data_IF_202490578363
#
_entry.id   IF_202490578363
#
_cell.length_a   1.000
_cell.length_b   1.000
_cell.length_c   1.000
_cell.angle_alpha   90.00
_cell.angle_beta   90.00
_cell.angle_gamma   90.00
#
_symmetry.space_group_name_H-M   'P 1'
#
loop_
_entity.id
_entity.type
_entity.pdbx_description
1 polymer ?
#
# COMPACT_ATOMS: atom_id res chain seq x y z
N UNK A 1 10.49 24.62 49.26
CA UNK A 1 8.73 24.63 48.55
C UNK A 1 8.38 25.27 47.77
N UNK A 2 8.79 26.41 47.97
CA UNK A 2 7.95 27.69 47.08
C UNK A 2 8.91 27.69 45.70
N UNK A 3 10.36 27.79 45.57
CA UNK A 3 10.83 27.74 44.74
C UNK A 3 10.73 26.79 43.56
N UNK A 4 10.35 25.53 43.53
CA UNK A 4 9.82 24.87 42.81
C UNK A 4 8.49 24.38 42.23
N UNK A 5 7.59 25.26 43.45
CA UNK A 5 6.38 25.70 42.76
C UNK A 5 6.68 27.25 41.21
N UNK A 6 7.40 27.91 41.67
CA UNK A 6 7.72 29.22 40.63
C UNK A 6 7.81 28.21 39.17
N UNK A 7 9.28 27.40 39.26
CA UNK A 7 9.81 27.16 38.71
C UNK A 7 9.06 26.22 37.25
N UNK A 8 7.60 25.35 38.01
CA UNK A 8 7.02 24.78 37.32
C UNK A 8 5.80 25.60 36.76
N UNK A 9 5.39 26.28 37.19
CA UNK A 9 4.34 27.47 36.51
C UNK A 9 5.27 28.52 35.64
N UNK A 10 6.61 28.72 35.56
CA UNK A 10 7.04 29.46 34.50
C UNK A 10 7.16 28.10 32.88
N UNK A 11 7.31 26.73 33.38
CA UNK A 11 7.90 26.26 32.10
C UNK A 11 6.46 25.52 31.65
N UNK A 12 5.19 25.61 32.53
CA UNK A 12 3.51 25.44 32.00
C UNK A 12 3.44 26.78 30.61
N UNK A 13 3.58 28.18 31.29
CA UNK A 13 3.49 29.21 30.37
C UNK A 13 4.33 29.23 29.00
N UNK A 14 5.48 28.56 29.51
CA UNK A 14 6.57 28.33 28.15
C UNK A 14 5.84 27.43 27.03
N UNK A 15 5.15 26.66 27.58
CA UNK A 15 4.86 25.24 26.81
C UNK A 15 3.37 25.96 25.99
N UNK A 16 2.45 26.65 26.82
CA UNK A 16 1.75 27.94 26.41
C UNK A 16 1.64 28.79 25.39
N UNK A 17 2.71 29.04 25.12
CA UNK A 17 3.78 30.33 24.19
C UNK A 17 4.52 29.82 22.74
N UNK A 18 4.79 28.37 23.47
CA UNK A 18 4.77 27.62 22.51
C UNK A 18 3.81 27.07 21.75
N UNK A 19 2.45 26.98 22.15
CA UNK A 19 1.67 26.13 21.66
C UNK A 19 0.75 27.14 20.76
N UNK A 20 1.20 28.57 21.36
CA UNK A 20 0.67 30.12 20.64
C UNK A 20 1.60 29.62 19.16
N UNK A 21 2.71 29.56 19.42
CA UNK A 21 3.75 29.94 17.80
C UNK A 21 3.34 28.88 16.90
N UNK A 22 2.22 27.33 17.74
CA UNK A 22 2.38 26.68 16.20
C UNK A 22 0.97 26.94 15.76
N UNK A 23 0.20 27.72 16.21
CA UNK A 23 -1.37 28.38 15.45
C UNK A 23 -1.41 28.56 14.46
N UNK A 24 -1.86 28.05 12.81
CA UNK A 24 -2.00 28.46 11.76
C UNK A 24 -2.89 30.01 11.66
N UNK A 25 -2.03 30.38 11.30
CA UNK A 25 -3.11 31.65 10.55
C UNK A 25 -3.70 32.63 12.05
N UNK A 26 -2.46 32.35 13.45
CA UNK A 26 -2.78 33.29 14.60
C UNK A 26 -2.60 34.85 14.37
N UNK A 27 -1.82 35.48 13.61
CA UNK A 27 -1.57 36.57 12.60
C UNK A 27 -2.20 36.94 11.74
N UNK A 28 -3.36 36.55 10.60
CA UNK A 28 -4.10 36.56 9.73
C UNK A 28 -4.61 38.07 10.35
N UNK A 29 -5.00 39.17 9.06
CA UNK A 29 -5.87 39.65 9.20
C UNK A 29 -6.75 39.70 7.69
N UNK A 30 -7.84 40.21 8.27
CA UNK A 30 -8.79 40.12 7.17
C UNK A 30 -10.01 41.35 6.63
N UNK A 31 -10.39 41.85 5.67
CA UNK A 31 -10.73 43.01 5.23
C UNK A 31 -12.41 42.75 5.88
N UNK A 32 -12.72 43.85 6.43
CA UNK A 32 -14.26 43.94 7.16
C UNK A 32 -15.05 45.57 6.24
N UNK A 33 -16.21 45.43 6.35
CA UNK A 33 -16.46 46.61 5.87
C UNK A 33 -15.93 47.98 6.74
N UNK A 34 -15.62 47.58 8.00
CA UNK A 34 -14.83 49.26 8.60
C UNK A 34 -13.43 49.04 8.73
N UNK A 35 -12.55 48.47 8.01
CA UNK A 35 -11.17 48.25 7.52
C UNK A 35 -10.84 47.03 7.78
N UNK A 36 -9.55 46.67 8.08
CA UNK A 36 -8.52 45.66 8.01
C UNK A 36 -8.31 45.33 9.33
N UNK A 37 -8.70 43.50 10.05
CA UNK A 37 -9.08 43.28 11.38
C UNK A 37 -8.49 42.04 11.82
N UNK A 38 -7.62 42.02 12.82
CA UNK A 38 -7.10 41.27 13.21
C UNK A 38 -7.84 39.83 13.53
N UNK A 39 -7.61 38.77 12.93
CA UNK A 39 -8.70 37.66 13.19
C UNK A 39 -8.78 36.68 14.59
N UNK A 40 -8.83 37.01 15.37
CA UNK A 40 -9.35 36.73 17.27
C UNK A 40 -10.21 35.37 17.33
N UNK A 41 -10.17 34.80 17.10
CA UNK A 41 -10.47 33.17 17.32
C UNK A 41 -11.36 33.03 19.10
N UNK A 42 -12.68 33.27 19.16
CA UNK A 42 -13.09 33.47 20.58
C UNK A 42 -14.42 31.68 21.13
N UNK A 43 -14.83 31.28 19.89
CA UNK A 43 -15.23 30.24 20.43
C UNK A 43 -14.56 28.74 20.02
N UNK A 44 -13.84 28.06 20.85
CA UNK A 44 -13.58 27.09 21.10
C UNK A 44 -14.31 25.37 21.10
N UNK A 45 -15.50 25.56 21.39
CA UNK A 45 -16.09 25.03 21.87
C UNK A 45 -16.36 23.91 20.65
N UNK A 46 -16.52 24.16 19.46
CA UNK A 46 -16.72 23.51 18.41
C UNK A 46 -15.89 22.68 17.47
N UNK A 47 -14.56 23.22 17.50
CA UNK A 47 -13.52 22.95 16.68
C UNK A 47 -12.10 23.72 17.20
N UNK A 48 -11.05 23.08 17.02
CA UNK A 48 -9.51 23.37 17.06
C UNK A 48 -8.72 23.97 16.17
N UNK A 49 -8.01 25.01 16.65
CA UNK A 49 -7.27 25.60 15.39
C UNK A 49 -6.30 24.88 14.99
N UNK A 50 -5.44 24.61 13.49
CA UNK A 50 -4.88 23.79 13.43
C UNK A 50 -3.11 24.22 13.96
N UNK A 51 -2.02 23.17 14.12
CA UNK A 51 -0.86 23.19 14.33
C UNK A 51 0.11 23.36 13.37
N UNK A 52 1.27 24.26 12.96
CA UNK A 52 1.71 23.42 12.08
C UNK A 52 2.92 22.56 12.57
N UNK A 53 3.47 22.40 13.86
CA UNK A 53 3.52 21.11 14.19
C UNK A 53 3.33 19.85 13.68
N UNK A 54 1.99 19.63 14.19
CA UNK A 54 1.12 18.38 13.20
C UNK A 54 1.46 18.07 11.93
N UNK A 55 0.99 19.49 10.98
CA UNK A 55 0.93 19.32 9.45
C UNK A 55 2.32 19.16 9.11
N UNK A 56 3.73 19.88 9.91
CA UNK A 56 5.16 19.34 9.20
C UNK A 56 5.51 17.81 9.75
N UNK A 57 4.98 17.41 10.74
CA UNK A 57 4.89 15.92 10.90
C UNK A 57 4.47 15.05 10.11
N UNK A 58 3.09 15.54 9.95
CA UNK A 58 2.04 14.47 8.32
C UNK A 58 3.15 14.51 7.27
N UNK A 59 3.66 16.21 6.78
CA UNK A 59 4.37 16.40 5.57
C UNK A 59 5.40 15.34 5.02
N UNK A 60 6.26 15.70 6.71
CA UNK A 60 7.64 15.15 6.41
C UNK A 60 7.80 13.28 7.23
N UNK A 61 7.09 13.09 7.99
CA UNK A 61 7.31 12.02 8.41
C UNK A 61 5.95 10.49 7.64
N UNK A 62 4.68 11.17 7.54
CA UNK A 62 4.13 10.57 7.18
C UNK A 62 3.38 10.03 5.64
N UNK A 63 3.23 11.01 5.22
CA UNK A 63 2.67 10.99 3.99
C UNK A 63 3.96 10.82 2.68
N UNK A 64 5.50 10.63 2.66
CA UNK A 64 6.13 10.16 1.86
C UNK A 64 6.02 8.66 1.86
N UNK A 65 6.05 7.84 2.87
CA UNK A 65 5.81 6.62 2.96
C UNK A 65 3.58 6.02 2.66
N UNK A 66 3.21 7.35 2.50
CA UNK A 66 1.51 6.84 2.32
C UNK A 66 1.60 6.94 0.81
N UNK A 67 1.24 5.44 0.16
CA UNK A 67 0.06 6.08 -1.56
C UNK A 67 -0.65 4.47 -1.32
N UNK A 68 -1.49 5.55 -2.11
CA UNK A 68 -3.07 4.99 -2.38
C UNK A 68 -3.28 5.60 -4.13
N UNK A 69 -3.72 4.66 -4.39
CA UNK A 69 -4.21 4.45 -5.74
C UNK A 69 -5.63 4.16 -6.15
N UNK A 70 -6.42 4.73 -7.33
CA UNK A 70 -7.90 4.60 -7.40
C UNK A 70 -7.31 4.60 -9.10
N UNK A 71 -8.62 4.10 -9.58
CA UNK A 71 -9.13 4.31 -11.43
C UNK A 71 -9.26 5.63 -11.79
N UNK A 72 -8.46 6.03 -12.55
CA UNK A 72 -8.47 7.74 -13.01
C UNK A 72 -9.48 7.64 -14.42
N UNK A 73 -10.57 6.75 -14.40
CA UNK A 73 -11.23 6.83 -15.86
C UNK A 73 -12.38 8.23 -15.10
N UNK A 74 -13.04 8.04 -16.29
CA UNK A 74 -14.22 9.50 -16.55
C UNK A 74 -15.54 8.61 -15.62
N UNK A 75 -16.08 9.79 -14.83
CA UNK A 75 -17.45 9.23 -13.56
C UNK A 75 -18.57 10.03 -14.44
N UNK A 76 -19.42 9.14 -15.15
CA UNK A 76 -19.96 9.55 -15.58
C UNK A 76 -21.54 9.25 -15.56
N UNK A 77 -22.62 9.84 -14.59
CA UNK A 77 -24.00 9.03 -13.88
C UNK A 77 -24.49 8.35 -15.12
N UNK A 78 -24.98 9.19 -16.04
CA UNK A 78 -25.91 9.36 -17.37
C UNK A 78 -27.73 8.47 -16.79
N UNK A 79 -27.90 9.03 -15.33
CA UNK A 79 -28.98 8.93 -14.63
C UNK A 79 -29.83 8.74 -15.84
N UNK A 80 -31.15 7.53 -15.35
CA UNK A 80 -31.91 7.00 -16.55
C UNK A 80 -31.78 6.69 -17.72
N UNK A 81 -30.28 6.18 -17.98
CA UNK A 81 -30.14 5.48 -19.33
C UNK A 81 -29.82 3.96 -18.41
N UNK A 82 -30.12 2.87 -19.83
CA UNK A 82 -29.50 1.62 -19.34
C UNK A 82 -28.38 1.04 -18.58
N UNK A 83 -27.32 2.24 -19.08
CA UNK A 83 -25.61 2.08 -19.12
C UNK A 83 -25.53 2.85 -17.83
N UNK A 84 -26.90 3.50 -17.46
CA UNK A 84 -26.16 4.69 -16.15
C UNK A 84 -26.29 4.09 -14.71
N UNK A 85 -25.53 4.75 -13.86
CA UNK A 85 -25.13 4.53 -12.66
C UNK A 85 -26.63 5.73 -12.31
N UNK A 86 -27.25 5.27 -11.22
CA UNK A 86 -28.15 5.91 -10.23
C UNK A 86 -27.20 5.88 -9.03
N UNK A 87 -26.39 5.88 -8.14
CA UNK A 87 -25.64 6.17 -7.13
C UNK A 87 -24.02 5.76 -7.50
N UNK A 88 -22.97 6.27 -7.16
CA UNK A 88 -21.74 6.40 -6.97
C UNK A 88 -21.15 6.40 -5.85
N UNK A 89 -20.43 5.48 -5.12
CA UNK A 89 -19.53 5.86 -4.07
C UNK A 89 -18.01 6.10 -4.09
N UNK A 90 -17.39 6.36 -3.94
CA UNK A 90 -15.98 7.72 -4.11
C UNK A 90 -15.35 7.29 -2.61
N UNK A 91 -14.27 6.59 -3.12
CA UNK A 91 -13.10 7.33 -1.83
C UNK A 91 -12.13 8.04 -2.62
N UNK A 92 -12.23 9.41 -2.92
CA UNK A 92 -11.35 10.51 -3.19
C UNK A 92 -9.42 10.28 -2.74
N UNK A 93 -9.61 9.67 -1.27
CA UNK A 93 -8.26 9.22 -0.90
C UNK A 93 -7.68 8.85 -1.68
N UNK A 94 -7.93 7.76 -3.06
CA UNK A 94 -6.99 6.97 -3.45
C UNK A 94 -7.00 7.52 -4.81
N UNK A 95 -6.97 9.30 -5.36
CA UNK A 95 -6.62 9.98 -6.28
C UNK A 95 -4.92 10.75 -5.72
N UNK A 96 -4.48 11.10 -6.23
CA UNK A 96 -3.55 12.18 -6.43
C UNK A 96 -3.58 13.48 -5.24
N UNK A 97 -2.99 13.74 -4.38
CA UNK A 97 -3.45 14.81 -3.21
C UNK A 97 -4.69 14.56 -2.29
N UNK A 98 -5.58 13.02 -2.64
CA UNK A 98 -6.40 12.91 -1.67
C UNK A 98 -6.56 12.23 -0.69
N UNK A 99 -4.94 11.92 0.36
CA UNK A 99 -4.79 11.16 1.17
C UNK A 99 -5.51 12.47 2.28
N UNK A 100 -6.44 12.13 3.66
CA UNK A 100 -7.33 12.56 4.17
C UNK A 100 -8.69 13.40 3.93
N UNK A 101 -9.40 12.99 2.57
CA UNK A 101 -10.64 13.17 2.13
C UNK A 101 -11.59 12.22 2.77
N UNK A 102 -12.71 12.73 2.47
CA UNK A 102 -14.06 11.70 3.25
C UNK A 102 -14.56 11.23 1.98
N UNK A 103 -15.35 10.21 2.33
CA UNK A 103 -15.92 9.34 1.38
C UNK A 103 -16.70 10.42 0.59
N UNK A 104 -17.01 10.07 -1.01
CA UNK A 104 -18.15 10.78 -1.46
C UNK A 104 -19.30 10.25 -2.23
N UNK A 105 -20.54 10.54 -1.66
CA UNK A 105 -21.60 9.14 -2.27
C UNK A 105 -22.53 10.63 -3.10
N UNK A 106 -22.44 9.99 -4.50
CA UNK A 106 -23.53 10.94 -4.91
C UNK A 106 -24.44 10.10 -5.37
N UNK A 107 -25.51 10.35 -5.79
CA UNK A 107 -26.85 9.59 -6.03
C UNK A 107 -28.06 10.65 -7.19
N UNK A 108 -28.43 9.70 -7.63
CA UNK A 108 -29.95 10.62 -8.19
C UNK A 108 -30.83 10.93 -6.90
N UNK A 109 -31.31 12.46 -7.12
CA UNK A 109 -32.15 12.62 -5.69
C UNK A 109 -33.90 11.74 -5.97
N UNK A 110 -34.04 11.32 -6.99
CA UNK A 110 -35.36 10.28 -6.91
C UNK A 110 -34.96 9.14 -6.22
N UNK A 111 -33.82 9.00 -5.57
CA UNK A 111 -33.49 7.47 -4.41
C UNK A 111 -33.55 8.18 -3.02
N UNK A 112 -33.56 9.32 -3.21
CA UNK A 112 -33.63 10.15 -1.82
C UNK A 112 -35.56 9.65 -1.21
N UNK A 113 -35.56 9.27 -0.16
CA UNK A 113 -37.03 8.96 0.12
C UNK A 113 -37.34 9.32 1.50
N UNK A 114 -35.66 9.89 2.40
CA UNK A 114 -35.88 10.47 3.50
C UNK A 114 -36.98 11.79 4.31
N UNK A 115 -36.71 12.27 3.06
CA UNK A 115 -37.41 13.89 2.96
C UNK A 115 -38.43 14.51 4.16
N UNK A 116 -39.19 13.36 4.56
CA UNK A 116 -40.03 13.90 6.07
C UNK A 116 -39.66 12.54 7.11
N UNK A 117 -38.54 12.31 7.16
CA UNK A 117 -38.39 11.39 7.97
C UNK A 117 -36.41 11.84 8.38
N UNK A 118 -36.15 11.78 9.53
CA UNK A 118 -34.94 12.33 10.31
C UNK A 118 -34.01 11.59 9.07
N UNK A 119 -32.60 12.57 9.03
CA UNK A 119 -31.85 11.83 7.86
C UNK A 119 -30.94 10.72 8.36
N UNK A 120 -29.97 9.79 7.57
CA UNK A 120 -29.63 9.04 8.35
C UNK A 120 -28.60 8.96 9.11
N UNK A 121 -28.22 10.01 9.43
CA UNK A 121 -27.27 10.46 10.77
C UNK A 121 -27.70 11.94 11.21
N UNK A 122 -28.32 12.03 12.80
CA UNK A 122 -29.09 13.28 13.00
C UNK A 122 -27.91 14.34 14.04
N UNK A 123 -27.75 15.38 14.26
CA UNK A 123 -26.69 16.25 15.23
C UNK A 123 -26.69 17.88 14.55
N UNK A 124 -26.46 18.44 14.91
CA UNK A 124 -26.12 19.71 14.71
C UNK A 124 -25.80 20.21 13.40
N UNK A 125 -26.26 20.88 12.59
CA UNK A 125 -26.01 21.25 10.82
C UNK A 125 -27.23 20.64 10.05
N UNK A 126 -28.02 19.59 10.48
CA UNK A 126 -29.06 19.51 9.61
C UNK A 126 -30.24 19.78 10.06
N UNK A 127 -30.74 20.33 11.39
CA UNK A 127 -31.94 20.88 11.32
C UNK A 127 -32.23 22.26 11.31
N UNK A 128 -33.02 22.74 11.29
CA UNK A 128 -33.61 23.88 11.62
C UNK A 128 -34.45 24.54 12.50
N UNK A 129 -34.52 23.63 13.44
CA UNK A 129 -35.36 24.02 14.73
C UNK A 129 -35.31 22.29 15.21
N UNK A 130 -34.88 22.41 16.47
CA UNK A 130 -35.37 21.64 17.53
C UNK A 130 -35.77 21.71 19.31
N UNK A 131 -37.03 21.58 19.40
CA UNK A 131 -37.14 21.38 21.09
C UNK A 131 -37.07 20.46 21.68
N UNK A 132 -37.25 20.40 23.13
CA UNK A 132 -37.05 20.37 24.33
C UNK A 132 -38.56 18.75 24.80
N UNK A 133 -39.51 18.99 23.93
CA UNK A 133 -40.93 18.40 24.28
C UNK A 133 -41.48 17.63 23.58
N UNK A 134 -41.10 17.26 22.14
CA UNK A 134 -41.81 15.99 21.05
C UNK A 134 -40.33 16.15 19.65
N UNK A 135 -39.83 15.29 19.73
CA UNK A 135 -39.40 14.66 18.24
C UNK A 135 -39.64 15.03 17.20
N UNK A 136 -41.62 14.53 17.37
CA UNK A 136 -42.07 14.90 15.77
C UNK A 136 -42.02 16.44 15.47
N UNK A 137 -41.85 17.39 16.42
CA UNK A 137 -41.58 18.87 16.03
C UNK A 137 -40.05 19.70 15.22
N UNK A 138 -39.70 18.32 15.33
CA UNK A 138 -38.69 18.15 14.63
C UNK A 138 -38.05 19.15 13.12
N UNK A 139 -37.52 20.01 13.14
CA UNK A 139 -37.55 20.73 11.84
C UNK A 139 -36.24 20.42 10.90
N UNK A 140 -36.04 19.57 10.34
CA UNK A 140 -34.65 19.54 9.07
C UNK A 140 -34.57 20.04 8.19
N UNK A 141 -33.47 20.67 7.79
CA UNK A 141 -33.11 21.42 6.27
C UNK A 141 -34.14 20.55 5.11
N UNK A 142 -34.47 21.44 4.25
CA UNK A 142 -34.84 20.56 2.77
C UNK A 142 -33.72 20.10 1.50
N UNK A 143 -32.82 20.95 2.05
CA UNK A 143 -31.24 20.32 1.47
C UNK A 143 -30.76 19.32 1.60
N UNK A 144 -30.95 18.28 0.76
CA UNK A 144 -30.34 16.71 0.95
C UNK A 144 -28.24 17.26 1.36
N UNK A 145 -28.06 17.72 0.67
CA UNK A 145 -26.72 17.77 1.29
C UNK A 145 -26.43 18.28 2.80
N UNK A 146 -27.27 19.26 3.14
CA UNK A 146 -27.43 20.10 4.49
C UNK A 146 -27.43 18.68 5.46
N UNK A 147 -28.35 18.25 4.98
CA UNK A 147 -29.29 16.80 6.10
C UNK A 147 -28.32 16.00 6.14
N UNK A 148 -27.32 15.25 5.34
CA UNK A 148 -26.96 14.37 5.65
C UNK A 148 -25.00 14.78 5.84
N UNK A 149 -25.25 16.14 6.46
CA UNK A 149 -23.99 16.80 6.72
C UNK A 149 -23.76 16.49 8.21
N UNK A 150 -24.28 16.07 9.31
CA UNK A 150 -24.04 16.18 10.54
C UNK A 150 -23.17 16.62 11.37
N UNK A 151 -22.95 17.76 12.13
CA UNK A 151 -21.96 18.21 12.72
C UNK A 151 -21.46 19.08 12.12
N UNK A 152 -19.88 19.14 12.78
CA UNK A 152 -19.30 20.12 12.01
C UNK A 152 -18.63 19.77 10.86
N UNK A 153 -19.31 20.01 9.57
CA UNK A 153 -18.38 19.96 8.28
C UNK A 153 -16.87 19.94 8.31
N UNK A 154 -16.82 18.64 7.70
CA UNK A 154 -15.17 17.98 7.53
C UNK A 154 -14.83 19.22 6.06
N UNK A 155 -14.52 20.42 6.35
CA UNK A 155 -14.36 21.57 5.19
C UNK A 155 -13.01 21.60 4.57
N UNK A 156 -11.83 21.00 5.57
CA UNK A 156 -10.79 20.81 5.24
C UNK A 156 -10.74 19.40 4.31
N UNK A 157 -11.31 18.87 4.70
CA UNK A 157 -11.29 17.47 3.71
C UNK A 157 -12.13 17.95 2.27
N UNK A 158 -13.39 18.48 2.41
CA UNK A 158 -14.31 18.80 1.44
C UNK A 158 -13.37 19.81 0.50
N UNK A 159 -12.43 20.46 1.02
CA UNK A 159 -11.24 21.64 -0.18
C UNK A 159 -10.43 20.56 -1.03
N UNK A 160 -9.85 19.86 0.31
CA UNK A 160 -8.95 18.66 -0.29
C UNK A 160 -9.38 17.97 -1.11
N UNK A 161 -10.70 17.83 -1.08
CA UNK A 161 -11.07 16.39 -1.97
C UNK A 161 -11.65 17.41 -3.91
N UNK A 162 -11.93 18.64 -3.57
CA UNK A 162 -12.08 19.61 -4.38
C UNK A 162 -10.57 19.91 -5.56
N UNK A 163 -9.77 19.81 -4.50
CA UNK A 163 -8.27 20.21 -5.28
C UNK A 163 -7.83 18.74 -5.65
N UNK A 164 -8.12 17.59 -5.56
CA UNK A 164 -7.74 16.40 -5.53
C UNK A 164 -8.43 15.98 -6.99
N UNK A 165 -9.63 16.59 -7.40
CA UNK A 165 -10.54 16.43 -8.54
C UNK A 165 -9.93 17.52 -9.28
N UNK A 166 -9.61 18.57 -8.87
CA UNK A 166 -8.92 19.70 -9.98
C UNK A 166 -7.51 19.18 -10.88
N UNK A 167 -6.63 18.13 -9.71
CA UNK A 167 -5.77 17.81 -10.51
C UNK A 167 -6.02 16.77 -11.01
N UNK A 168 -6.51 15.99 -11.09
CA UNK A 168 -7.41 14.59 -11.98
C UNK A 168 -7.72 15.02 -13.33
N UNK A 169 -8.40 16.24 -13.23
CA UNK A 169 -9.01 17.26 -14.56
C UNK A 169 -7.86 17.93 -15.15
N UNK A 170 -6.63 18.60 -14.51
CA UNK A 170 -5.56 19.34 -15.51
C UNK A 170 -4.55 18.01 -16.38
N UNK A 171 -4.32 17.18 -15.79
CA UNK A 171 -4.10 16.01 -16.42
C UNK A 171 -4.71 15.52 -17.40
N UNK A 172 -5.75 15.77 -17.42
CA UNK A 172 -6.62 15.05 -18.47
C UNK A 172 -6.72 13.48 -18.64
N UNK A 173 -8.26 12.71 -19.07
CA UNK A 173 -8.20 11.94 -19.03
C UNK A 173 -7.77 11.03 -20.23
N UNK A 174 -7.86 11.51 -20.83
CA UNK A 174 -6.66 11.10 -22.44
C UNK A 174 -5.24 10.91 -21.93
N UNK A 175 -4.86 11.52 -21.54
CA UNK A 175 -3.42 11.91 -21.08
C UNK A 175 -3.22 10.44 -20.18
N UNK A 176 -3.95 10.04 -18.90
CA UNK A 176 -3.79 9.41 -17.96
C UNK A 176 -4.09 7.81 -18.30
N UNK A 177 -5.32 7.55 -19.41
CA UNK A 177 -5.68 6.58 -19.87
C UNK A 177 -4.58 5.97 -21.16
N UNK A 178 -4.00 6.85 -22.02
CA UNK A 178 -2.93 6.50 -22.92
C UNK A 178 -1.36 6.38 -22.28
N UNK A 179 -1.31 6.85 -20.80
CA UNK A 179 0.07 6.39 -19.95
C UNK A 179 -0.13 5.09 -19.44
N UNK A 180 -1.04 5.04 -18.82
CA UNK A 180 -2.06 3.74 -18.14
C UNK A 180 -2.04 2.52 -18.95
N UNK A 181 -2.38 2.98 -19.93
CA UNK A 181 -2.17 1.66 -21.43
C UNK A 181 -1.04 1.13 -21.64
N UNK A 182 0.42 2.38 -22.21
CA UNK A 182 1.27 2.18 -22.14
C UNK A 182 1.83 1.37 -21.39
N UNK A 183 1.88 1.75 -20.43
CA UNK A 183 2.82 0.74 -18.78
C UNK A 183 1.72 -0.61 -18.62
N UNK A 184 0.77 -0.72 -18.84
CA UNK A 184 0.11 -2.55 -18.81
C UNK A 184 0.56 -3.06 -19.97
N UNK A 185 0.70 -2.26 -21.56
CA UNK A 185 0.85 -3.12 -22.65
C UNK A 185 2.50 -3.45 -22.16
N UNK A 186 3.50 -2.91 -21.87
CA UNK A 186 4.87 -2.59 -22.05
C UNK A 186 4.83 -4.12 -20.78
N UNK A 187 4.03 -3.66 -19.39
CA UNK A 187 4.28 -4.92 -18.35
C UNK A 187 3.49 -6.37 -18.66
N UNK A 188 2.69 -6.19 -19.28
CA UNK A 188 2.30 -7.82 -19.82
C UNK A 188 3.39 -7.98 -20.16
N UNK A 189 3.97 -7.54 -21.88
CA UNK A 189 4.52 -8.57 -22.59
C UNK A 189 5.76 -8.97 -22.08
N UNK A 190 6.50 -7.76 -21.03
CA UNK A 190 7.56 -8.32 -19.91
C UNK A 190 7.31 -9.78 -19.17
N UNK A 191 6.06 -9.29 -18.10
CA UNK A 191 5.56 -10.59 -17.17
C UNK A 191 5.17 -11.72 -17.53
N UNK A 192 4.23 -12.09 -18.89
CA UNK A 192 3.88 -13.02 -19.47
C UNK A 192 4.85 -13.73 -20.16
N UNK A 193 5.77 -13.59 -20.49
CA UNK A 193 7.15 -14.06 -21.20
C UNK A 193 7.60 -14.62 -19.99
N UNK A 194 8.08 -14.47 -18.80
CA UNK A 194 8.73 -14.78 -17.80
C UNK A 194 8.35 -16.22 -17.82
N UNK A 195 8.87 -17.10 -17.43
CA UNK A 195 8.77 -18.65 -17.08
C UNK A 195 8.40 -18.72 -15.71
N UNK A 196 9.11 -17.92 -14.57
CA UNK A 196 9.39 -17.94 -13.41
C UNK A 196 7.68 -16.76 -13.10
N UNK A 197 6.92 -16.38 -13.45
CA UNK A 197 6.02 -15.15 -13.14
C UNK A 197 4.64 -16.01 -13.95
N UNK A 198 3.78 -16.12 -12.49
CA UNK A 198 2.33 -15.97 -13.17
C UNK A 198 1.29 -14.90 -12.93
N UNK A 199 0.94 -14.36 -13.87
CA UNK A 199 0.18 -12.91 -13.47
C UNK A 199 -0.94 -13.80 -13.52
N UNK A 200 -1.93 -12.97 -12.37
CA UNK A 200 -3.30 -13.53 -12.26
C UNK A 200 -4.87 -12.72 -12.94
N UNK A 201 -5.80 -13.26 -12.72
CA UNK A 201 -6.97 -12.56 -13.42
C UNK A 201 -6.86 -12.71 -14.70
N UNK A 202 -7.77 -12.51 -15.60
CA UNK A 202 -7.84 -12.21 -17.23
C UNK A 202 -7.10 -11.76 -17.57
N UNK A 203 -5.68 -12.47 -18.89
CA UNK A 203 -4.18 -11.73 -19.30
C UNK A 203 -5.00 -10.93 -21.07
N UNK A 204 -6.82 -11.03 -20.97
CA UNK A 204 -6.68 -11.18 -22.94
C UNK A 204 -7.34 -9.93 -22.54
N UNK A 205 -8.00 -9.83 -21.92
CA UNK A 205 -8.72 -8.18 -21.77
C UNK A 205 -7.91 -6.97 -21.32
N UNK A 206 -8.59 -6.21 -21.61
CA UNK A 206 -7.96 -4.46 -20.91
C UNK A 206 -7.94 -4.55 -19.36
N UNK A 207 -6.80 -3.68 -19.39
CA UNK A 207 -7.09 -3.89 -17.39
C UNK A 207 -6.41 -2.40 -17.31
N UNK A 208 -6.86 -1.87 -16.49
CA UNK A 208 -6.09 -1.04 -15.25
C UNK A 208 -4.16 -1.43 -15.53
N UNK A 209 -3.16 -0.84 -15.20
CA UNK A 209 -1.84 -1.09 -14.92
C UNK A 209 -1.63 -2.02 -13.43
N UNK A 210 -2.88 -2.47 -12.61
CA UNK A 210 -2.64 -3.16 -11.57
C UNK A 210 -2.38 -4.25 -11.91
N UNK A 211 -1.36 -5.14 -11.08
CA UNK A 211 -0.82 -6.87 -11.52
C UNK A 211 -0.49 -7.03 -10.01
N UNK A 212 -1.24 -8.54 -10.31
CA UNK A 212 -1.75 -9.60 -9.26
C UNK A 212 -0.97 -10.54 -9.52
N UNK A 213 0.22 -11.07 -9.24
CA UNK A 213 1.04 -12.30 -9.56
C UNK A 213 2.02 -12.89 -8.91
N UNK A 214 2.00 -14.00 -8.69
CA UNK A 214 3.03 -15.28 -8.50
C UNK A 214 4.10 -15.22 -8.91
N UNK A 215 5.27 -15.09 -8.05
CA UNK A 215 6.68 -15.65 -8.45
C UNK A 215 7.03 -17.00 -8.50
N UNK A 216 7.82 -18.09 -9.21
CA UNK A 216 7.86 -19.71 -8.98
C UNK A 216 9.81 -19.52 -8.84
N UNK A 217 9.74 -20.30 -8.23
CA UNK A 217 11.26 -20.43 -8.18
C UNK A 217 11.69 -20.82 -9.67
N UNK A 218 13.20 -21.12 -9.88
CA UNK A 218 13.36 -21.20 -11.01
C UNK A 218 13.80 -22.62 -11.28
N UNK A 219 13.47 -23.59 -12.03
CA UNK A 219 13.36 -24.89 -11.83
C UNK A 219 14.66 -25.37 -12.56
N UNK A 220 15.76 -25.61 -11.85
CA UNK A 220 16.85 -26.40 -12.94
C UNK A 220 16.30 -27.69 -13.48
N UNK A 221 16.73 -28.11 -14.57
CA UNK A 221 16.58 -29.06 -15.05
C UNK A 221 17.80 -30.27 -14.51
N UNK A 222 16.85 -31.17 -13.54
CA UNK A 222 17.62 -32.00 -12.70
C UNK A 222 16.01 -33.13 -12.29
N UNK A 223 16.25 -34.03 -13.43
CA UNK A 223 15.41 -35.41 -13.54
C UNK A 223 14.14 -34.92 -13.65
N UNK A 224 13.78 -34.37 -15.27
CA UNK A 224 12.45 -35.39 -15.97
C UNK A 224 13.41 -36.35 -16.75
N UNK A 225 12.92 -37.51 -15.93
CA UNK A 225 13.21 -38.93 -16.26
C UNK A 225 12.51 -38.93 -17.56
N UNK A 226 13.19 -39.11 -18.93
CA UNK A 226 13.05 -39.36 -20.50
C UNK A 226 11.82 -40.85 -19.97
N UNK A 227 10.55 -40.48 -19.56
CA UNK A 227 9.25 -41.67 -20.09
C UNK A 227 9.33 -41.86 -21.56
N UNK A 228 9.59 -42.59 -22.34
CA UNK A 228 9.13 -43.43 -23.34
C UNK A 228 7.53 -43.45 -23.72
N UNK A 229 7.39 -42.72 -24.84
CA UNK A 229 6.20 -42.48 -25.08
C UNK A 229 5.59 -43.72 -25.36
N UNK A 230 5.18 -44.31 -24.56
CA UNK A 230 3.89 -45.76 -24.68
C UNK A 230 3.21 -46.22 -23.57
N UNK A 231 3.45 -45.61 -21.97
CA UNK A 231 2.73 -45.97 -21.26
C UNK A 231 1.77 -45.44 -20.54
N UNK A 232 0.17 -45.20 -21.08
CA UNK A 232 -1.07 -44.97 -20.03
C UNK A 232 -1.56 -46.30 -19.30
N UNK A 233 -1.11 -46.15 -17.95
CA UNK A 233 -2.37 -46.51 -17.13
C UNK A 233 -1.93 -46.46 -15.21
N UNK A 234 -2.91 -45.37 -14.73
CA UNK A 234 -2.85 -45.71 -13.66
C UNK A 234 -1.90 -45.77 -12.81
N UNK A 235 -1.44 -44.73 -12.33
CA UNK A 235 -0.79 -44.11 -11.08
C UNK A 235 -1.18 -43.01 -10.72
N UNK A 236 -1.85 -42.60 -9.70
CA UNK A 236 -2.26 -41.37 -8.80
C UNK A 236 -0.72 -40.64 -8.22
N UNK A 237 -0.44 -40.20 -9.25
CA UNK A 237 1.17 -39.57 -8.50
C UNK A 237 0.38 -38.39 -7.97
N UNK A 238 0.81 -38.09 -7.23
CA UNK A 238 1.22 -36.78 -6.23
C UNK A 238 1.89 -36.28 -6.94
N UNK A 239 1.83 -35.26 -7.33
CA UNK A 239 2.41 -34.10 -8.39
C UNK A 239 3.16 -33.42 -7.45
N UNK A 240 4.99 -33.54 -7.46
CA UNK A 240 5.32 -32.20 -6.92
C UNK A 240 5.18 -30.87 -7.18
N UNK A 241 4.02 -30.41 -7.22
CA UNK A 241 3.32 -28.97 -7.30
C UNK A 241 4.43 -27.99 -6.52
N UNK A 242 5.30 -27.56 -7.86
CA UNK A 242 6.34 -26.32 -8.10
C UNK A 242 4.94 -25.11 -7.28
N UNK A 243 5.44 -24.69 -5.71
CA UNK A 243 4.96 -24.05 -5.00
C UNK A 243 5.58 -22.49 -5.47
N UNK A 244 4.83 -21.67 -5.26
CA UNK A 244 5.09 -19.90 -5.54
C UNK A 244 6.13 -19.54 -4.69
N UNK A 245 6.80 -18.68 -4.25
CA UNK A 245 7.47 -17.56 -3.13
C UNK A 245 6.08 -17.03 -2.47
N UNK A 246 6.35 -17.36 -0.89
CA UNK A 246 4.90 -16.00 -0.63
C UNK A 246 4.96 -14.77 -0.75
N UNK A 247 3.63 -14.66 -1.16
CA UNK A 247 3.57 -12.84 -1.88
C UNK A 247 4.12 -11.59 -0.93
N UNK A 248 4.10 -12.21 0.66
CA UNK A 248 4.67 -10.91 1.47
C UNK A 248 6.31 -11.14 1.41
N UNK A 249 6.74 -11.85 1.39
CA UNK A 249 8.15 -12.79 1.00
C UNK A 249 8.42 -11.62 0.06
N UNK A 250 8.11 -11.76 -1.53
CA UNK A 250 8.74 -10.81 -2.61
C UNK A 250 8.42 -9.45 -2.75
N UNK A 251 7.24 -9.12 -1.28
CA UNK A 251 7.29 -7.62 -1.35
C UNK A 251 8.03 -7.51 -0.25
N UNK A 252 8.84 -7.93 0.30
CA UNK A 252 9.50 -7.80 1.48
C UNK A 252 10.88 -7.66 1.04
N UNK A 253 11.03 -8.66 -0.49
CA UNK A 253 12.31 -8.41 -0.98
C UNK A 253 11.91 -6.94 -2.20
N UNK A 254 11.04 -6.52 -2.15
CA UNK A 254 11.12 -5.57 -3.33
C UNK A 254 11.62 -4.55 -2.62
N UNK A 255 10.81 -4.11 -0.99
CA UNK A 255 11.42 -3.26 -0.16
C UNK A 255 12.45 -3.31 0.16
N UNK A 256 13.45 -4.13 0.86
CA UNK A 256 14.68 -4.44 1.12
C UNK A 256 15.77 -4.16 0.26
N UNK A 257 15.78 -4.36 -1.04
CA UNK A 257 16.82 -4.51 -1.85
C UNK A 257 16.75 -3.35 -3.19
N UNK A 258 15.45 -2.90 -3.05
CA UNK A 258 15.25 -1.74 -4.07
C UNK A 258 14.12 -0.54 -3.57
N UNK A 259 13.87 -0.60 -2.32
CA UNK A 259 13.09 0.34 -1.95
C UNK A 259 11.77 0.64 -2.51
N UNK A 260 11.17 -0.69 -2.73
CA UNK A 260 9.81 -0.73 -4.16
C UNK A 260 8.47 -1.54 -3.07
N UNK A 261 7.69 -0.27 -2.73
CA UNK A 261 6.90 -0.16 -1.70
C UNK A 261 5.42 -1.10 -2.34
N UNK A 262 5.47 -2.35 -2.32
CA UNK A 262 4.39 -3.18 -2.62
C UNK A 262 2.89 -3.92 -1.92
N UNK A 263 2.26 -4.82 -2.31
CA UNK A 263 1.35 -5.10 -1.28
C UNK A 263 1.57 -6.80 -1.28
N UNK A 264 1.26 -7.63 -0.23
CA UNK A 264 1.21 -8.98 -0.11
C UNK A 264 0.30 -9.24 0.62
N UNK A 265 -0.95 -10.52 -0.41
CA UNK A 265 -1.84 -11.09 0.65
C UNK A 265 -3.23 -11.05 -0.56
N UNK A 266 -4.42 -11.26 0.17
CA UNK A 266 -5.18 -11.72 -1.04
C UNK A 266 -6.46 -10.21 -1.36
N UNK A 267 -6.12 -8.71 -1.25
CA UNK A 267 -6.15 -7.52 -2.08
C UNK A 267 -7.40 -7.32 -0.95
N UNK A 268 -8.33 -7.86 -0.07
CA UNK A 268 -9.33 -7.69 0.35
C UNK A 268 -10.58 -8.18 -0.13
N UNK A 269 -10.06 -9.27 -1.59
CA UNK A 269 -10.83 -10.14 -2.33
C UNK A 269 -10.53 -11.99 -1.80
N UNK A 270 -11.06 -11.90 -0.87
CA UNK A 270 -10.73 -13.20 -0.16
C UNK A 270 -11.79 -14.54 -0.91
N UNK A 271 -12.63 -14.39 -1.28
CA UNK A 271 -13.59 -15.30 -2.17
C UNK A 271 -12.98 -15.68 -3.41
N UNK A 272 -12.43 -14.41 -4.47
CA UNK A 272 -11.85 -14.38 -5.65
C UNK A 272 -10.84 -14.70 -5.94
N UNK A 273 -10.30 -14.89 -4.62
CA UNK A 273 -8.42 -15.45 -4.25
C UNK A 273 -9.00 -16.75 -4.27
N UNK A 274 -9.80 -17.31 -3.51
CA UNK A 274 -9.83 -18.74 -3.13
C UNK A 274 -9.81 -19.41 -4.71
N UNK A 275 -11.17 -18.67 -5.82
CA UNK A 275 -10.67 -19.17 -7.58
C UNK A 275 -9.57 -18.83 -8.21
N UNK A 276 -8.81 -17.70 -7.74
CA UNK A 276 -7.22 -17.66 -8.71
C UNK A 276 -6.28 -18.22 -7.96
N UNK A 277 -6.41 -18.87 -6.88
CA UNK A 277 -5.24 -20.02 -6.60
C UNK A 277 -5.67 -21.32 -5.71
N UNK A 278 -6.67 -21.79 -6.76
CA UNK A 278 -7.37 -23.47 -6.98
C UNK A 278 -7.73 -23.63 -5.36
N UNK A 279 -7.89 -22.67 -4.39
CA UNK A 279 -8.53 -23.33 -2.98
C UNK A 279 -9.93 -23.80 -3.01
N UNK A 280 -10.33 -24.76 -2.83
CA UNK A 280 -11.60 -25.65 -3.04
C UNK A 280 -12.04 -24.92 -1.39
N UNK A 281 -13.32 -25.82 -1.51
CA UNK A 281 -14.26 -25.57 0.47
C UNK A 281 -13.56 -25.97 1.29
N UNK A 282 -13.11 -27.61 0.84
CA UNK A 282 -12.01 -28.26 1.82
C UNK A 282 -10.77 -27.66 2.33
N UNK A 283 -10.34 -27.68 1.86
CA UNK A 283 -9.15 -26.72 1.70
C UNK A 283 -9.17 -24.88 2.31
N UNK A 284 -10.39 -24.68 1.76
CA UNK A 284 -10.89 -23.46 2.49
C UNK A 284 -11.09 -23.61 4.09
N UNK A 285 -11.45 -24.53 4.93
CA UNK A 285 -12.47 -25.05 5.88
C UNK A 285 -10.93 -25.68 6.86
N UNK A 286 -10.18 -26.29 5.98
CA UNK A 286 -8.76 -26.22 6.76
C UNK A 286 -8.11 -25.59 7.20
N UNK A 287 -7.73 -24.36 6.06
CA UNK A 287 -6.84 -22.82 6.28
C UNK A 287 -7.87 -22.70 7.11
N UNK A 288 -9.20 -22.23 7.04
CA UNK A 288 -9.87 -21.27 8.46
C UNK A 288 -10.00 -22.15 10.10
N UNK A 289 -9.37 -23.21 10.22
CA UNK A 289 -9.43 -24.27 10.94
C UNK A 289 -8.04 -23.63 11.72
N UNK A 290 -6.55 -23.49 10.65
CA UNK A 290 -5.40 -23.56 11.10
C UNK A 290 -5.26 -21.57 11.80
N UNK A 291 -6.27 -20.97 11.24
CA UNK A 291 -6.11 -19.68 11.34
C UNK A 291 -7.19 -19.31 12.68
N UNK A 292 -8.12 -20.22 12.81
CA UNK A 292 -8.62 -20.06 14.38
C UNK A 292 -7.79 -20.38 15.77
N UNK A 293 -6.70 -21.52 15.14
CA UNK A 293 -5.49 -21.93 16.10
C UNK A 293 -4.90 -20.97 16.51
N UNK A 294 -4.60 -19.95 15.31
CA UNK A 294 -3.52 -18.58 15.58
C UNK A 294 -2.39 -18.62 14.31
N UNK A 295 -2.14 -19.57 13.13
CA UNK A 295 -1.55 -19.90 12.37
C UNK A 295 -2.17 -18.72 10.77
N UNK A 296 -1.81 -17.44 11.57
CA UNK A 296 -2.75 -16.30 10.21
C UNK A 296 -1.59 -16.14 8.85
N UNK A 297 -0.69 -16.87 8.90
CA UNK A 297 0.64 -16.77 8.23
C UNK A 297 -0.15 -17.62 6.76
N UNK A 298 -0.63 -19.14 7.07
CA UNK A 298 -1.53 -19.67 5.79
C UNK A 298 -2.36 -18.75 5.15
N UNK A 299 -2.64 -17.98 5.55
CA UNK A 299 -3.64 -17.14 4.46
C UNK A 299 -3.05 -16.86 3.26
N UNK A 300 -3.77 -17.68 1.82
CA UNK A 300 -3.42 -17.58 0.61
C UNK A 300 -3.01 -16.22 0.37
N UNK A 301 -2.59 -15.73 -0.47
CA UNK A 301 -2.53 -14.55 -1.56
C UNK A 301 -1.17 -14.50 -2.50
N UNK A 302 -1.28 -12.90 -2.98
CA UNK A 302 -0.05 -12.97 -3.88
C UNK A 302 0.50 -11.68 -3.74
N UNK A 303 1.50 -11.15 -4.76
CA UNK A 303 1.95 -10.74 -4.83
C UNK A 303 0.91 -8.84 -6.13
N UNK A 304 1.00 -7.63 -5.22
CA UNK A 304 0.26 -6.92 -6.30
C UNK A 304 0.82 -5.49 -5.98
N UNK A 305 1.14 -4.99 -7.46
CA UNK A 305 1.72 -3.58 -7.50
C UNK A 305 1.28 -2.64 -9.01
N UNK A 306 1.13 -2.04 -8.93
CA UNK A 306 0.66 -0.86 -9.86
C UNK A 306 1.53 0.15 -10.59
N UNK A 307 1.19 0.87 -11.79
CA UNK A 307 1.93 1.92 -12.10
C UNK A 307 0.74 2.63 -12.58
N UNK A 308 1.22 3.99 -12.03
CA UNK A 308 0.32 5.25 -11.62
C UNK A 308 0.86 5.99 -13.01
N UNK A 309 0.10 6.47 -13.28
CA UNK A 309 0.05 7.75 -14.90
C UNK A 309 1.14 8.96 -14.90
N UNK A 310 1.40 8.92 -13.39
CA UNK A 310 2.33 9.78 -13.34
C UNK A 310 4.05 9.42 -13.05
N UNK A 311 4.22 7.97 -12.82
CA UNK A 311 5.19 7.41 -13.01
C UNK A 311 6.04 7.77 -14.18
N UNK A 312 7.81 7.63 -13.57
CA UNK A 312 8.91 7.88 -14.57
C UNK A 312 8.98 6.66 -15.78
N UNK A 313 9.45 6.78 -16.69
CA UNK A 313 10.10 6.08 -17.66
C UNK A 313 10.97 4.96 -17.13
N UNK A 314 11.74 5.56 -15.87
CA UNK A 314 13.12 5.10 -15.34
C UNK A 314 12.41 4.41 -14.20
N UNK A 315 11.77 4.99 -13.23
CA UNK A 315 11.09 4.24 -12.42
C UNK A 315 10.12 2.66 -12.47
N UNK A 316 9.63 3.26 -14.11
CA UNK A 316 8.71 2.10 -14.49
C UNK A 316 9.38 0.86 -15.09
N UNK A 317 10.75 1.04 -15.13
CA UNK A 317 12.05 0.39 -15.78
C UNK A 317 12.42 -0.63 -14.47
N UNK A 318 12.80 0.61 -13.76
CA UNK A 318 13.30 -0.25 -12.97
C UNK A 318 12.67 -1.15 -11.58
N UNK A 319 10.94 -0.72 -12.01
CA UNK A 319 10.09 -1.97 -10.87
C UNK A 319 9.85 -3.18 -11.71
N UNK A 320 10.19 -2.97 -12.51
CA UNK A 320 9.94 -4.41 -13.49
C UNK A 320 11.07 -5.22 -13.61
N UNK A 321 12.47 -4.45 -13.83
CA UNK A 321 13.61 -5.52 -13.67
C UNK A 321 14.15 -5.88 -12.01
N UNK A 322 13.21 -4.76 -11.43
CA UNK A 322 13.26 -5.74 -10.39
C UNK A 322 12.57 -6.88 -9.63
N UNK A 323 11.32 -7.00 -10.51
CA UNK A 323 10.28 -8.03 -10.80
C UNK A 323 10.83 -9.15 -10.96
N UNK A 324 11.80 -9.01 -12.11
CA UNK A 324 12.58 -10.09 -12.84
C UNK A 324 13.63 -10.50 -11.94
N UNK A 325 14.46 -9.77 -11.70
CA UNK A 325 15.78 -10.39 -10.56
C UNK A 325 14.89 -10.96 -9.06
N UNK A 326 14.02 -10.88 -9.08
CA UNK A 326 13.13 -10.98 -7.80
C UNK A 326 12.20 -12.87 -8.52
N UNK A 327 12.10 -13.04 -9.81
CA UNK A 327 11.89 -13.97 -10.73
C UNK A 327 12.71 -14.94 -10.80
N UNK A 328 14.05 -14.43 -11.28
CA UNK A 328 15.03 -15.30 -11.39
C UNK A 328 16.32 -15.59 -10.02
N UNK A 329 15.94 -15.11 -9.21
CA UNK A 329 16.81 -15.21 -7.58
C UNK A 329 16.52 -15.26 -6.69
N UNK A 330 14.84 -14.76 -6.42
CA UNK A 330 14.56 -14.56 -4.98
C UNK A 330 14.36 -15.56 -3.54
N UNK A 331 14.13 -16.84 -4.35
CA UNK A 331 14.21 -17.80 -3.59
C UNK A 331 15.79 -17.90 -3.20
N UNK A 332 16.63 -17.44 -3.46
CA UNK A 332 17.96 -17.49 -2.72
C UNK A 332 18.19 -16.58 -1.53
N UNK A 333 17.27 -15.67 -1.67
CA UNK A 333 17.24 -14.84 -0.15
C UNK A 333 16.71 -15.47 0.93
N UNK A 334 16.02 -16.79 0.34
CA UNK A 334 14.87 -17.11 1.79
C UNK A 334 15.80 -17.52 2.93
N UNK A 335 16.89 -18.16 3.15
CA UNK A 335 18.16 -18.62 4.39
C UNK A 335 18.05 -17.28 5.21
N UNK A 336 17.94 -16.08 4.66
CA UNK A 336 18.17 -14.76 5.20
C UNK A 336 16.83 -14.42 5.72
N UNK A 337 16.00 -14.75 6.18
CA UNK A 337 14.80 -14.85 6.52
C UNK A 337 13.83 -15.38 7.27
N UNK A 338 13.05 -14.65 8.43
CA UNK A 338 12.18 -15.59 9.45
C UNK A 338 10.55 -15.65 8.64
N UNK A 339 10.47 -16.65 8.35
CA UNK A 339 8.87 -16.76 7.88
C UNK A 339 8.21 -16.76 9.78
N UNK A 340 7.16 -15.90 9.68
CA UNK A 340 6.49 -16.08 11.60
C UNK A 340 4.92 -16.15 10.65
N UNK A 341 4.48 -17.80 11.19
CA UNK A 341 3.51 -18.68 10.88
C UNK A 341 2.55 -17.51 11.74
N UNK A 342 2.25 -17.57 12.33
CA UNK A 342 1.44 -16.11 13.40
C UNK A 342 0.66 -15.22 12.52
N UNK A 343 1.78 -14.04 12.53
CA UNK A 343 1.62 -13.41 11.75
C UNK A 343 1.29 -13.34 10.10
N UNK A 344 2.18 -14.00 9.50
CA UNK A 344 2.80 -14.24 8.25
C UNK A 344 3.58 -12.92 7.64
N UNK A 345 4.04 -12.90 8.46
CA UNK A 345 5.08 -11.64 8.71
C UNK A 345 6.87 -12.43 7.76
N UNK A 346 7.72 -11.53 7.03
CA UNK A 346 8.86 -11.43 7.17
C UNK A 346 10.00 -10.87 7.35
N UNK A 347 10.87 -11.05 8.55
CA UNK A 347 11.64 -10.82 9.16
C UNK A 347 13.07 -11.11 8.82
N UNK A 348 13.97 -9.58 8.82
CA UNK A 348 15.33 -10.31 8.05
C UNK A 348 16.25 -10.64 9.47
N UNK A 349 16.95 -12.07 9.17
CA UNK A 349 17.99 -12.45 9.86
C UNK A 349 19.16 -11.60 10.19
N UNK A 350 19.76 -10.37 10.82
CA UNK A 350 20.42 -9.57 10.86
C UNK A 350 22.01 -10.81 11.39
N UNK A 351 21.49 -11.61 12.01
CA UNK A 351 22.55 -12.87 12.37
C UNK A 351 23.02 -13.48 11.12
N UNK A 352 22.35 -13.58 10.10
CA UNK A 352 22.65 -14.30 9.31
C UNK A 352 23.54 -13.57 7.94
N UNK A 353 23.47 -12.14 8.10
CA UNK A 353 24.25 -11.39 7.50
C UNK A 353 25.81 -11.44 8.27
N UNK A 354 25.55 -11.17 9.37
CA UNK A 354 26.65 -10.87 10.39
C UNK A 354 27.61 -12.37 10.04
N UNK A 355 27.65 -14.06 9.99
CA UNK A 355 27.79 -15.13 9.56
C UNK A 355 27.90 -15.21 7.87
N UNK A 356 27.59 -14.47 7.55
CA UNK A 356 27.59 -14.59 5.86
C UNK A 356 28.94 -13.89 5.46
N UNK A 357 28.98 -12.47 5.79
CA UNK A 357 29.85 -11.37 5.98
C UNK A 357 31.09 -12.10 6.27
N UNK A 358 31.11 -12.45 7.68
CA UNK A 358 32.57 -12.96 8.34
C UNK A 358 33.09 -14.31 7.25
N UNK A 359 32.11 -14.90 7.28
CA UNK A 359 32.09 -15.89 5.78
C UNK A 359 32.94 -15.80 4.98
N UNK A 360 32.67 -15.08 4.21
CA UNK A 360 32.98 -13.81 2.86
C UNK A 360 34.09 -13.15 2.98
N UNK A 361 33.78 -12.57 4.29
CA UNK A 361 35.98 -12.04 4.87
C UNK A 361 36.88 -13.13 4.77
N UNK A 362 36.74 -14.22 5.63
CA UNK A 362 37.47 -15.60 6.34
C UNK A 362 37.71 -16.01 4.46
N UNK A 363 36.71 -16.16 3.77
CA UNK A 363 36.97 -16.74 2.35
C UNK A 363 37.82 -15.94 1.34
N UNK A 364 38.02 -14.42 1.37
CA UNK A 364 38.41 -12.96 0.51
C UNK A 364 39.59 -12.93 1.35
N UNK A 365 39.89 -13.83 2.88
CA UNK A 365 41.49 -13.13 3.21
C UNK A 365 42.42 -14.10 2.36
N UNK A 366 42.42 -13.95 1.63
CA UNK A 366 43.58 -14.73 0.82
C UNK A 366 43.55 -13.36 -0.15
N UNK A 367 42.98 -12.16 0.21
CA UNK A 367 43.24 -10.94 -0.78
C UNK A 367 42.91 -9.64 0.62
N UNK A 368 44.00 -9.13 1.11
CA UNK A 368 43.62 -8.09 1.77
C UNK A 368 43.38 -7.05 1.79
N UNK A 369 43.07 -6.61 0.24
CA UNK A 369 42.68 -4.85 0.02
C UNK A 369 41.81 -4.67 -0.30
N UNK A 370 40.51 -5.58 0.11
CA UNK A 370 39.26 -4.98 -0.64
C UNK A 370 38.51 -4.67 0.38
N UNK A 371 38.64 -4.81 1.85
CA UNK A 371 38.22 -4.51 3.13
C UNK A 371 38.20 -2.69 3.41
N UNK A 372 39.56 -2.43 3.29
CA UNK A 372 39.97 -1.13 3.47
C UNK A 372 39.07 0.07 2.73
N UNK A 373 38.60 -0.36 1.34
CA UNK A 373 38.30 0.35 0.02
C UNK A 373 36.73 0.62 0.36
N UNK A 374 36.23 -0.44 1.21
CA UNK A 374 34.50 0.18 1.84
C UNK A 374 34.42 1.07 3.31
N UNK A 375 35.02 1.07 3.57
CA UNK A 375 35.54 2.09 4.81
C UNK A 375 35.70 3.24 4.10
N UNK A 376 36.40 3.63 3.53
CA UNK A 376 37.04 5.29 2.52
C UNK A 376 35.68 5.51 2.07
N UNK A 377 34.74 4.31 1.33
CA UNK A 377 33.92 5.00 0.67
C UNK A 377 32.54 5.42 1.13
N UNK A 378 32.28 4.75 2.31
CA UNK A 378 30.75 5.09 3.27
C UNK A 378 31.74 6.41 4.29
N UNK A 379 32.66 6.72 4.05
CA UNK A 379 33.18 7.77 5.30
C UNK A 379 33.34 9.41 4.38
N UNK A 380 33.10 9.01 2.77
CA UNK A 380 33.41 10.15 2.05
C UNK A 380 32.15 10.87 1.52
N UNK A 381 30.80 10.34 2.26
CA UNK A 381 29.37 10.95 1.30
C UNK A 381 28.75 12.08 2.16
N UNK A 382 29.07 12.91 2.52
CA UNK A 382 28.53 14.07 3.15
C UNK A 382 28.51 15.28 2.48
N UNK A 383 29.15 15.68 1.34
CA UNK A 383 29.01 16.85 0.29
C UNK A 383 28.89 16.55 -0.95
N UNK A 384 28.02 15.30 -1.43
CA UNK A 384 27.92 15.50 -2.97
C UNK A 384 26.51 15.87 -3.28
N UNK A 385 26.01 17.00 -4.13
CA UNK A 385 25.05 16.70 -4.81
C UNK A 385 24.03 15.51 -5.09
N UNK A 386 22.73 15.81 -5.06
CA UNK A 386 21.77 14.42 -4.72
C UNK A 386 22.15 13.49 -6.15
N UNK A 387 22.82 12.33 -5.82
CA UNK A 387 23.05 11.44 -7.37
C UNK A 387 21.76 11.30 -8.58
N UNK A 388 21.64 11.61 -9.39
CA UNK A 388 20.32 10.94 -10.65
C UNK A 388 19.87 10.04 -10.31
N UNK A 389 18.58 9.84 -9.68
CA UNK A 389 17.80 8.62 -9.39
C UNK A 389 18.29 7.33 -10.29
N UNK A 390 17.84 7.61 -11.70
CA UNK A 390 18.62 6.54 -12.22
C UNK A 390 20.13 5.72 -12.25
N UNK A 391 20.86 6.67 -11.80
CA UNK A 391 22.31 5.89 -11.26
C UNK A 391 22.15 5.30 -9.99
N UNK A 392 21.21 5.74 -8.92
CA UNK A 392 20.96 4.72 -7.74
C UNK A 392 20.28 3.36 -7.97
N UNK A 393 19.00 3.34 -8.81
CA UNK A 393 18.39 2.31 -9.62
C UNK A 393 19.14 1.40 -10.02
N UNK A 394 20.26 1.47 -10.87
CA UNK A 394 21.02 0.73 -11.36
C UNK A 394 22.14 0.09 -10.09
N UNK A 395 22.53 0.69 -9.29
CA UNK A 395 23.74 0.40 -7.83
C UNK A 395 22.73 -0.45 -7.62
N UNK A 396 21.43 0.02 -7.22
CA UNK A 396 20.37 -1.07 -6.34
C UNK A 396 20.83 -2.51 -7.14
N UNK A 397 20.61 -2.66 -8.33
CA UNK A 397 19.81 -3.42 -9.46
C UNK A 397 21.35 -4.70 -9.24
N UNK A 398 22.61 -3.94 -9.35
CA UNK A 398 24.16 -4.54 -9.16
C UNK A 398 24.06 -4.92 -8.28
N UNK A 399 23.87 -4.42 -7.07
CA UNK A 399 24.16 -5.00 -5.58
C UNK A 399 23.43 -6.25 -5.04
N UNK A 400 22.16 -6.22 -5.65
CA UNK A 400 21.28 -7.22 -5.49
C UNK A 400 21.76 -8.31 -6.39
N UNK A 401 21.92 -8.21 -7.31
CA UNK A 401 22.95 -9.15 -8.48
C UNK A 401 23.82 -9.54 -7.60
N UNK A 402 25.38 -8.87 -6.69
CA UNK A 402 26.32 -9.73 -6.56
C UNK A 402 25.83 -10.24 -4.84
N UNK A 403 25.05 -9.85 -4.15
CA UNK A 403 24.32 -10.67 -2.95
C UNK A 403 23.88 -12.07 -3.53
N UNK A 404 22.83 -12.02 -4.52
CA UNK A 404 22.11 -13.05 -5.18
C UNK A 404 23.20 -14.63 -5.70
N UNK A 405 24.38 -13.40 -5.78
CA UNK A 405 25.07 -14.83 -6.44
C UNK A 405 26.35 -15.74 -5.62
N UNK A 406 26.13 -14.59 -4.74
CA UNK A 406 26.87 -15.55 -3.51
C UNK A 406 26.09 -16.66 -2.29
N UNK A 407 24.90 -15.78 -2.64
CA UNK A 407 24.13 -16.61 -1.58
C UNK A 407 23.88 -18.49 -2.32
N UNK A 408 23.29 -19.43 -1.97
CA UNK A 408 23.52 -20.89 -2.91
C UNK A 408 21.97 -20.92 -2.61
N UNK A 409 22.13 -21.75 -3.77
CA UNK A 409 20.65 -22.25 -5.15
C UNK A 409 20.24 -23.27 -3.84
N UNK A 410 18.96 -22.66 -3.18
CA UNK A 410 18.24 -23.73 -2.29
C UNK A 410 17.09 -24.22 -2.90
N UNK A 411 16.49 -24.70 -4.13
CA UNK A 411 15.33 -24.81 -4.22
C UNK A 411 14.48 -26.16 -3.65
N UNK A 412 14.98 -26.99 -2.46
CA UNK A 412 14.43 -27.30 -1.83
C UNK A 412 13.30 -26.45 -0.08
N UNK A 413 12.74 -26.67 -0.22
CA UNK A 413 11.99 -26.21 1.31
C UNK A 413 12.47 -26.35 2.56
N UNK A 414 13.07 -25.40 2.75
CA UNK A 414 13.96 -25.08 3.99
C UNK A 414 12.73 -25.05 5.29
N UNK A 415 12.06 -24.81 5.45
CA UNK A 415 11.03 -24.68 7.02
C UNK A 415 10.66 -25.63 7.56
N UNK A 416 10.73 -25.81 8.73
CA UNK A 416 10.08 -27.08 9.52
C UNK A 416 8.60 -26.12 9.85
N UNK A 417 7.48 -27.14 9.21
CA UNK A 417 6.68 -26.84 9.42
C UNK A 417 6.05 -27.09 10.70
N UNK A 418 4.93 -26.01 11.61
CA UNK A 418 4.50 -26.13 13.03
C UNK A 418 3.83 -27.43 13.30
N UNK A 419 4.36 -28.30 14.46
CA UNK A 419 3.32 -29.68 14.41
C UNK A 419 1.86 -28.83 14.69
N UNK A 420 0.65 -30.10 14.09
CA UNK A 420 -0.31 -29.21 14.20
C UNK A 420 -1.20 -28.91 12.81
N UNK A 421 0.16 -28.21 12.07
CA UNK A 421 -0.40 -28.07 10.42
C UNK A 421 -0.11 -28.63 9.42
N UNK A 422 -1.50 -29.44 8.89
CA UNK A 422 -1.02 -29.97 7.45
C UNK A 422 -0.17 -28.79 6.30
N UNK A 423 0.86 -29.53 5.84
CA UNK A 423 1.84 -29.33 4.79
C UNK A 423 0.57 -29.09 3.51
N UNK A 424 0.02 -29.97 3.32
CA UNK A 424 -1.04 -29.12 2.32
C UNK A 424 -1.63 -28.33 2.18
N UNK A 425 -1.67 -27.94 3.13
CA UNK A 425 -2.34 -26.19 3.46
C UNK A 425 -1.23 -24.91 3.07
N UNK A 426 -0.21 -25.80 2.85
CA UNK A 426 0.73 -24.51 2.42
C UNK A 426 0.73 -24.42 1.12
N UNK A 427 0.38 -23.76 0.52
CA UNK A 427 0.10 -23.17 -1.18
C UNK A 427 1.72 -21.97 -1.46
N UNK A 428 2.89 -22.35 -0.53
CA UNK A 428 3.98 -21.78 -0.93
C UNK A 428 4.96 -21.77 -0.46
N UNK A 429 6.65 -21.76 -1.47
CA UNK A 429 7.77 -22.23 -1.02
C UNK A 429 8.47 -21.12 0.50
N UNK A 430 8.79 -21.65 1.39
CA UNK A 430 8.97 -21.15 2.60
C UNK A 430 10.72 -21.90 2.82
#
# INVERSE_FOLDING_TARGET
>A
MSEKKGSAAAAAEQRVEWLRSQLIGKDVEFDTPFGRRLLTYADQTASGRSLRYIEDYLVKEVLPFYVRSGPYVKIDMKSGEVDGYDAVFLSPHKFVGGPGTPGILLMNKSLYRLNSQPPSMCGGGTVAYVNGFNEEDTLYYDDIEEREDAGTPPIVQKIRTSLAFWVKEYIGYDTMELHERVYSEMAMKRLINNPNIKVLGNTTVDRLPIFSFLIYPPVEDSLFLRVEPGCYNSLENKTNKILPLHGRFVTKLLNDLFGIQARGGCACAGPYGHILLDVDNELSLRIRSAILEGYSGLKPGWTRLSFAYYLSKEEFKFILSAIEFIAAYGHRFLPLYKFDWITGNWTFREQAIKYHVLREELSLATSVQYAENIKSKIANNLDKKPEPNHMKFETYLENARKIARSLPNINQQIVSIPKGVDPDMVLFHI
#
